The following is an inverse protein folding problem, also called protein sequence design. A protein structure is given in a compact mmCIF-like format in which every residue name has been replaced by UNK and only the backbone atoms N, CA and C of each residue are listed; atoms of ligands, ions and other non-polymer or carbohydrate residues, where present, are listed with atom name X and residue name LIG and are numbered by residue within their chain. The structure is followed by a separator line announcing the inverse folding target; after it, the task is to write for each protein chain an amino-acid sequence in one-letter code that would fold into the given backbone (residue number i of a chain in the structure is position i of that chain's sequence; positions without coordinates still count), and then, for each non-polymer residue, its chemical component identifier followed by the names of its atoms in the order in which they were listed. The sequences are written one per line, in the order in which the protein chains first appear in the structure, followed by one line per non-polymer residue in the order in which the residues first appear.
data_IF_547418717044
#
_entry.id   IF_547418717044
#
_cell.length_a   1.000
_cell.length_b   1.000
_cell.length_c   1.000
_cell.angle_alpha   90.00
_cell.angle_beta   90.00
_cell.angle_gamma   90.00
#
_symmetry.space_group_name_H-M   'P 1'
#
loop_
_entity.id
_entity.type
_entity.pdbx_description
1 polymer ?
#
# COMPACT_ATOMS: atom_id res chain seq x y z
N UNK A 1 6.52 28.26 -26.78
CA UNK A 1 5.89 26.94 -27.03
C UNK A 1 6.98 25.64 -26.55
N UNK A 2 7.09 25.28 -25.39
CA UNK A 2 8.27 24.16 -25.09
C UNK A 2 7.94 23.01 -25.85
N UNK A 3 9.30 22.37 -26.49
CA UNK A 3 9.54 21.28 -27.66
C UNK A 3 8.99 20.11 -26.91
N UNK A 4 8.18 18.88 -27.38
CA UNK A 4 7.77 17.78 -27.07
C UNK A 4 8.64 16.68 -26.77
N UNK A 5 9.95 16.90 -26.25
CA UNK A 5 10.80 16.05 -26.80
C UNK A 5 11.53 15.83 -25.07
N UNK A 6 11.53 16.44 -24.02
CA UNK A 6 11.88 16.08 -22.60
C UNK A 6 11.08 16.52 -21.66
N UNK A 7 9.75 16.46 -22.01
CA UNK A 7 8.60 16.16 -20.79
C UNK A 7 7.68 15.09 -20.63
N UNK A 8 8.71 14.23 -22.02
CA UNK A 8 8.28 12.36 -21.36
C UNK A 8 8.57 11.80 -20.37
N UNK A 9 9.87 11.23 -20.39
CA UNK A 9 10.30 10.75 -19.18
C UNK A 9 10.38 10.72 -17.55
N UNK A 10 10.88 12.12 -17.51
CA UNK A 10 10.33 13.17 -16.59
C UNK A 10 8.74 13.23 -15.40
N UNK A 11 7.72 13.22 -16.70
CA UNK A 11 6.60 13.20 -16.01
C UNK A 11 6.13 11.81 -15.80
N UNK A 12 6.59 10.91 -16.73
CA UNK A 12 6.87 9.49 -16.37
C UNK A 12 7.47 8.96 -14.76
N UNK A 13 8.51 9.55 -14.97
CA UNK A 13 9.01 9.25 -13.52
C UNK A 13 8.45 9.37 -12.33
N UNK A 14 8.25 11.04 -12.60
CA UNK A 14 6.92 11.63 -11.80
C UNK A 14 5.63 10.78 -11.37
N UNK A 15 4.59 10.43 -12.34
CA UNK A 15 3.89 10.08 -12.75
C UNK A 15 3.99 8.46 -11.63
N UNK A 16 5.11 7.92 -11.82
CA UNK A 16 5.27 6.73 -11.20
C UNK A 16 5.76 6.49 -9.55
N UNK A 17 6.41 7.88 -9.72
CA UNK A 17 6.63 8.05 -8.49
C UNK A 17 4.93 8.76 -7.74
N UNK A 18 4.27 9.41 -8.03
CA UNK A 18 3.14 9.79 -7.40
C UNK A 18 2.21 8.56 -7.01
N UNK A 19 2.24 7.54 -8.16
CA UNK A 19 1.25 6.18 -7.83
C UNK A 19 2.13 5.40 -6.65
N UNK A 20 3.18 5.62 -6.70
CA UNK A 20 4.05 4.67 -5.41
C UNK A 20 3.85 5.35 -4.67
N UNK A 21 3.81 6.57 -4.64
CA UNK A 21 3.40 7.62 -2.83
C UNK A 21 2.34 7.09 -2.45
N UNK A 22 0.89 7.61 -3.49
CA UNK A 22 -0.38 7.36 -3.05
C UNK A 22 -0.72 5.66 -2.30
N UNK A 23 -0.12 4.92 -2.92
CA UNK A 23 -0.20 3.27 -2.69
C UNK A 23 0.56 3.50 -1.09
N UNK A 24 2.10 3.72 -1.49
CA UNK A 24 2.30 3.86 0.04
C UNK A 24 1.80 4.94 1.67
N UNK A 25 1.05 5.08 1.04
CA UNK A 25 -0.43 6.18 1.63
C UNK A 25 -1.33 5.37 1.99
N UNK A 26 -1.92 4.71 1.19
CA UNK A 26 -3.34 3.77 0.75
C UNK A 26 -2.89 2.70 1.67
N UNK A 27 -1.41 1.93 2.18
CA UNK A 27 -0.88 0.68 2.38
C UNK A 27 -0.59 1.26 4.40
N UNK A 28 -0.43 2.52 3.96
CA UNK A 28 -0.20 3.27 5.58
C UNK A 28 -1.56 3.63 6.26
N UNK A 29 -2.52 3.84 5.59
CA UNK A 29 -4.13 4.19 6.16
C UNK A 29 -4.74 2.34 6.15
N UNK A 30 -4.24 1.80 5.46
CA UNK A 30 -4.43 -0.14 5.41
C UNK A 30 -3.90 -0.32 7.03
N UNK A 31 -2.63 -0.74 7.14
CA UNK A 31 -2.09 -0.82 8.94
C UNK A 31 -3.37 -0.69 9.52
N UNK A 32 -3.33 1.09 9.69
CA UNK A 32 -4.08 1.55 11.17
C UNK A 32 -5.86 1.16 10.78
N UNK A 33 -5.94 1.01 9.15
CA UNK A 33 -7.86 0.11 9.47
C UNK A 33 -8.12 -1.37 9.86
N UNK A 34 -9.07 -1.55 10.26
CA UNK A 34 -9.58 -2.93 10.14
C UNK A 34 -10.28 -3.68 8.51
N UNK A 35 -9.35 -4.74 8.47
CA UNK A 35 -9.85 -5.89 7.16
C UNK A 35 -11.62 -5.81 6.44
N UNK A 36 -12.21 -6.05 7.55
CA UNK A 36 -13.79 -5.51 7.56
C UNK A 36 -13.93 -4.12 6.65
N UNK A 37 -13.67 -3.31 7.83
CA UNK A 37 -14.46 -1.90 7.07
C UNK A 37 -13.34 -1.84 5.74
N UNK A 38 -12.09 -2.03 5.28
CA UNK A 38 -12.10 -2.23 3.81
C UNK A 38 -12.55 -2.77 3.09
N UNK A 39 -13.01 -4.04 3.13
CA UNK A 39 -14.13 -4.78 2.38
C UNK A 39 -15.40 -3.87 1.90
N UNK A 40 -16.02 -3.89 3.09
CA UNK A 40 -17.21 -2.53 3.15
C UNK A 40 -17.10 -1.59 2.36
N UNK A 41 -15.59 -0.68 2.13
CA UNK A 41 -15.59 0.53 1.43
C UNK A 41 -14.97 0.33 -0.14
N UNK A 42 -14.94 -0.63 -0.31
CA UNK A 42 -14.87 -1.28 -1.83
C UNK A 42 -13.10 -1.53 -2.30
N UNK A 43 -11.92 -0.98 -1.24
CA UNK A 43 -10.82 -1.15 -1.29
C UNK A 43 -10.31 -2.66 -2.43
N UNK A 44 -9.33 -1.74 -3.06
CA UNK A 44 -8.61 -2.80 -3.98
C UNK A 44 -8.24 -4.04 -3.40
N UNK A 45 -8.75 -5.58 -3.66
CA UNK A 45 -8.15 -6.59 -3.30
C UNK A 45 -6.75 -7.14 -2.30
N UNK A 46 -5.78 -6.72 -3.63
CA UNK A 46 -4.42 -7.27 -3.07
C UNK A 46 -4.04 -6.03 -1.85
N UNK A 47 -4.48 -5.01 -1.70
CA UNK A 47 -4.49 -3.83 -0.53
C UNK A 47 -4.95 -4.41 0.86
N UNK A 48 -6.09 -5.13 0.47
CA UNK A 48 -7.13 -6.45 1.88
C UNK A 48 -6.06 -7.58 1.83
N UNK A 49 -5.16 -7.99 1.06
CA UNK A 49 -4.76 -9.21 1.09
C UNK A 49 -3.38 -8.66 2.16
N UNK A 50 -2.81 -7.74 1.50
CA UNK A 50 -1.35 -7.46 2.27
C UNK A 50 -1.59 -7.38 3.91
N UNK A 51 -2.86 -6.63 3.86
CA UNK A 51 -2.86 -6.05 5.12
C UNK A 51 -3.89 -7.20 6.18
N UNK A 52 -4.15 -8.39 6.18
CA UNK A 52 -4.51 -9.49 6.22
C UNK A 52 -2.84 -10.55 6.72
N UNK A 53 -2.55 -10.35 5.81
CA UNK A 53 -0.98 -10.80 5.72
C UNK A 53 0.02 -10.25 6.93
N UNK A 54 -0.23 -9.02 7.00
CA UNK A 54 1.05 -8.17 7.97
C UNK A 54 0.41 -8.91 9.47
N UNK A 55 -1.14 -8.30 9.14
CA UNK A 55 -1.82 -8.95 10.66
C UNK A 55 -1.45 -10.20 11.17
N UNK A 56 -1.66 -11.52 10.32
CA UNK A 56 -1.18 -13.39 10.64
C UNK A 56 0.29 -12.98 10.82
N UNK A 57 1.17 -12.29 10.24
CA UNK A 57 2.68 -12.47 10.14
C UNK A 57 3.28 -11.86 11.85
N UNK A 58 2.33 -10.42 12.66
CA UNK A 58 2.31 -9.94 13.35
C UNK A 58 1.46 -10.82 14.74
N UNK A 59 0.54 -11.42 14.39
CA UNK A 59 0.34 -12.78 15.45
C UNK A 59 1.08 -13.97 15.52
N UNK A 60 1.53 -14.24 14.45
CA UNK A 60 2.92 -15.66 14.47
C UNK A 60 4.14 -15.12 14.98
N UNK A 61 4.56 -13.78 14.87
CA UNK A 61 5.56 -13.03 15.90
C UNK A 61 4.99 -13.13 17.55
N UNK A 62 4.23 -12.65 17.58
CA UNK A 62 4.13 -11.87 19.01
C UNK A 62 3.78 -14.12 19.79
N UNK A 63 3.38 -15.19 19.01
CA UNK A 63 3.13 -16.06 19.58
C UNK A 63 4.37 -17.24 19.76
N UNK A 64 5.23 -16.41 19.17
CA UNK A 64 6.77 -16.82 19.03
C UNK A 64 7.34 -15.86 19.86
N UNK A 65 7.39 -14.73 20.16
CA UNK A 65 7.55 -14.21 21.72
C UNK A 65 7.00 -14.71 22.77
N UNK A 66 5.95 -15.42 22.50
CA UNK A 66 5.39 -15.67 24.38
C UNK A 66 5.77 -17.44 24.88
N UNK A 67 6.77 -18.02 23.43
CA UNK A 67 6.95 -19.05 23.43
C UNK A 67 8.52 -19.13 23.92
N UNK A 68 8.85 -18.40 24.04
CA UNK A 68 10.32 -17.73 24.43
C UNK A 68 10.64 -17.17 26.20
#
# INVERSE_FOLDING_TARGET
MPAPGQAGLFSLLWAAYCQWRLQSRLRNLAADMDPHIMKDMGVPEWLIHESTVQRQLERMRNADYLRW
#
